data_IF_395418809221
#
_entry.id   IF_395418809221
#
_cell.length_a   1.000
_cell.length_b   1.000
_cell.length_c   1.000
_cell.angle_alpha   90.00
_cell.angle_beta   90.00
_cell.angle_gamma   90.00
#
_symmetry.space_group_name_H-M   'P 1'
#
loop_
_entity.id
_entity.type
_entity.pdbx_description
1 polymer ?
#
# COMPACT_ATOMS: atom_id res chain seq x y z
N UNK A 1 -15.83 -20.43 -22.76
CA UNK A 1 -15.78 -19.25 -21.80
C UNK A 1 -14.86 -20.01 -20.44
N UNK A 2 -13.91 -19.22 -20.17
CA UNK A 2 -13.43 -19.70 -19.50
C UNK A 2 -13.97 -19.18 -18.25
N UNK A 3 -14.05 -20.03 -16.94
CA UNK A 3 -14.24 -19.45 -15.68
C UNK A 3 -13.73 -18.21 -15.34
N UNK A 4 -14.08 -17.06 -15.16
CA UNK A 4 -13.06 -16.09 -14.15
C UNK A 4 -12.79 -17.02 -13.02
N UNK A 5 -11.50 -17.10 -12.89
CA UNK A 5 -10.58 -17.82 -12.32
C UNK A 5 -10.07 -16.36 -11.09
N UNK A 6 -10.92 -15.74 -10.45
CA UNK A 6 -10.03 -14.49 -9.65
C UNK A 6 -8.73 -15.04 -9.11
N UNK A 7 -7.29 -14.88 -9.44
CA UNK A 7 -6.20 -14.96 -8.84
C UNK A 7 -6.33 -14.09 -7.55
N UNK A 8 -6.34 -15.14 -6.20
CA UNK A 8 -6.22 -14.74 -5.25
C UNK A 8 -4.82 -13.89 -4.73
N UNK A 9 -3.58 -14.33 -4.81
CA UNK A 9 -2.68 -13.57 -4.97
C UNK A 9 -2.49 -12.41 -5.23
N UNK A 10 -2.92 -11.78 -6.72
CA UNK A 10 -3.25 -10.28 -6.54
C UNK A 10 -4.29 -9.59 -6.21
N UNK A 11 -5.35 -10.84 -5.75
CA UNK A 11 -6.19 -10.29 -5.34
C UNK A 11 -6.69 -9.63 -3.40
N UNK A 12 -5.58 -10.03 -3.46
CA UNK A 12 -4.91 -9.98 -1.30
C UNK A 12 -4.17 -8.88 -1.52
N UNK A 13 -3.05 -8.64 -2.63
CA UNK A 13 -2.11 -7.94 -2.64
C UNK A 13 -3.12 -6.31 -3.38
N UNK A 14 -4.09 -6.34 -3.90
CA UNK A 14 -5.50 -5.16 -4.50
C UNK A 14 -6.01 -4.50 -2.92
N UNK A 15 -6.37 -5.68 -2.24
CA UNK A 15 -7.23 -5.20 -1.14
C UNK A 15 -6.18 -4.54 -0.15
N UNK A 16 -4.62 -5.48 0.44
CA UNK A 16 -3.71 -4.31 0.95
C UNK A 16 -3.42 -3.01 0.82
N UNK A 17 -3.28 -2.45 -0.48
CA UNK A 17 -3.15 -1.24 -1.51
C UNK A 17 -4.49 -0.37 -0.88
N UNK A 18 -5.36 -0.85 -1.66
CA UNK A 18 -6.88 -0.10 -0.79
C UNK A 18 -7.11 0.44 0.18
N UNK A 19 -7.37 -1.04 1.26
CA UNK A 19 -7.42 -0.58 2.32
C UNK A 19 -6.11 0.30 3.13
N UNK A 20 -4.74 0.28 3.13
CA UNK A 20 -3.66 0.83 3.76
C UNK A 20 -4.11 2.25 3.13
N UNK A 21 -3.72 2.71 1.51
CA UNK A 21 -4.39 3.44 0.88
C UNK A 21 -5.78 4.42 1.04
N UNK A 22 -6.54 3.64 1.72
CA UNK A 22 -8.28 4.23 2.06
C UNK A 22 -8.14 5.03 3.89
N UNK A 23 -7.04 3.69 4.28
CA UNK A 23 -6.98 4.17 6.03
C UNK A 23 -5.95 6.01 5.82
N UNK A 24 -4.78 5.92 5.14
CA UNK A 24 -3.89 6.78 5.10
C UNK A 24 -5.32 8.04 4.50
N UNK A 25 -5.92 8.01 3.99
CA UNK A 25 -6.72 8.92 3.04
C UNK A 25 -7.37 9.52 4.35
N UNK A 26 -8.09 8.45 4.67
CA UNK A 26 -8.97 9.07 5.84
C UNK A 26 -8.36 9.79 7.29
N UNK A 27 -7.57 9.37 7.36
CA UNK A 27 -6.08 10.15 8.46
C UNK A 27 -6.01 11.32 7.79
N UNK A 28 -5.70 11.46 7.14
CA UNK A 28 -5.05 13.01 5.88
C UNK A 28 -5.90 13.85 5.72
N UNK A 29 -7.68 13.23 5.80
CA UNK A 29 -8.54 14.41 5.92
C UNK A 29 -9.28 14.87 7.06
N UNK A 30 -8.65 14.99 8.36
CA UNK A 30 -8.50 15.25 9.92
C UNK A 30 -7.11 16.12 9.91
N UNK A 31 -6.16 16.19 8.85
CA UNK A 31 -5.03 17.13 9.02
C UNK A 31 -4.96 18.39 7.74
N UNK A 32 -3.95 19.31 8.52
CA UNK A 32 -4.23 20.23 7.59
C UNK A 32 -3.56 20.03 6.29
N UNK A 33 -4.08 20.20 5.21
CA UNK A 33 -3.55 19.79 3.73
C UNK A 33 -2.48 20.96 3.09
N UNK A 34 -2.78 22.44 3.42
CA UNK A 34 -1.99 23.32 2.73
C UNK A 34 -2.25 23.08 0.91
N UNK A 35 -0.77 23.49 0.67
CA UNK A 35 -0.81 23.55 -0.76
C UNK A 35 0.54 22.83 -1.33
N UNK A 36 0.56 22.61 -2.24
CA UNK A 36 1.56 21.80 -3.09
C UNK A 36 3.03 22.09 -2.82
N UNK A 37 2.65 24.35 -2.79
CA UNK A 37 4.39 24.48 -2.27
C UNK A 37 4.08 25.05 -0.66
N UNK A 38 3.62 24.18 -0.07
CA UNK A 38 3.36 24.60 1.62
C UNK A 38 2.64 23.55 1.62
N UNK A 39 2.99 22.74 1.87
CA UNK A 39 2.32 20.99 2.40
C UNK A 39 2.19 21.37 3.80
N UNK A 40 0.97 21.22 4.08
CA UNK A 40 0.98 20.11 5.46
C UNK A 40 0.64 19.24 5.77
N UNK A 41 0.98 18.87 7.07
CA UNK A 41 1.34 17.61 7.66
C UNK A 41 0.27 16.12 7.20
N UNK A 42 -0.98 16.68 6.23
CA UNK A 42 -2.54 15.52 5.54
C UNK A 42 -1.93 15.53 4.15
N UNK A 43 -0.83 16.45 3.72
CA UNK A 43 -0.62 16.67 2.31
C UNK A 43 -0.03 14.91 1.80
N UNK A 44 1.36 15.09 2.24
CA UNK A 44 2.24 13.97 1.66
C UNK A 44 1.28 12.59 2.22
N UNK A 45 0.99 12.18 3.51
CA UNK A 45 -0.15 10.78 3.32
C UNK A 45 -1.26 11.05 2.18
N UNK A 46 -2.34 11.89 2.28
CA UNK A 46 -3.07 12.27 1.03
C UNK A 46 -2.73 11.58 -0.30
N UNK A 47 -1.76 12.14 -1.05
CA UNK A 47 -0.89 11.70 -1.75
C UNK A 47 -0.58 9.93 -2.36
N UNK A 48 -0.06 10.08 -1.44
CA UNK A 48 0.59 8.69 -0.89
C UNK A 48 -0.87 7.82 -1.31
N UNK A 49 -1.86 7.58 -0.32
CA UNK A 49 -2.65 7.20 -0.15
C UNK A 49 -3.64 7.17 -1.49
N UNK A 50 -3.62 8.11 -2.54
CA UNK A 50 -4.19 8.41 -3.90
C UNK A 50 -3.49 7.64 -4.77
N UNK A 51 -2.03 7.55 -4.67
CA UNK A 51 -1.25 6.71 -5.43
C UNK A 51 -1.01 4.94 -5.31
N UNK A 52 -1.60 4.60 -3.53
CA UNK A 52 -2.08 3.23 -3.39
C UNK A 52 -2.95 2.53 -3.70
N UNK A 53 -3.96 3.55 -3.37
CA UNK A 53 -5.52 3.13 -4.04
C UNK A 53 -5.60 2.90 -5.48
N UNK A 54 -5.16 3.81 -6.43
CA UNK A 54 -4.70 3.74 -7.91
C UNK A 54 -4.07 2.48 -8.03
N UNK A 55 -3.47 2.51 -7.69
CA UNK A 55 -2.06 0.93 -7.99
C UNK A 55 -3.04 -0.49 -7.33
N UNK A 56 -3.63 -0.08 -6.31
CA UNK A 56 -4.70 -1.58 -5.90
C UNK A 56 -5.65 -1.69 -7.13
N UNK A 57 -6.26 -0.69 -7.54
CA UNK A 57 -7.03 -1.40 -8.35
C UNK A 57 -6.91 -1.65 -9.91
N UNK A 58 -5.61 -1.08 -10.19
CA UNK A 58 -5.09 -1.60 -11.52
C UNK A 58 -4.53 -3.33 -11.00
N UNK A 59 -4.05 -3.28 -10.09
CA UNK A 59 -4.16 -4.80 -9.41
C UNK A 59 -5.36 -5.62 -9.56
N UNK A 60 -6.16 -4.82 -9.11
CA UNK A 60 -7.37 -5.69 -9.06
C UNK A 60 -7.97 -5.89 -10.37
N UNK A 61 -7.52 -5.38 -11.17
CA UNK A 61 -8.37 -5.52 -12.65
C UNK A 61 -7.18 -6.69 -13.11
N UNK A 62 -5.98 -6.50 -12.86
CA UNK A 62 -4.73 -7.98 -13.59
C UNK A 62 -5.35 -9.08 -13.00
N UNK A 63 -6.02 -9.16 -11.42
CA UNK A 63 -6.42 -10.67 -10.32
C UNK A 63 -7.36 -10.98 -11.11
N UNK A 64 -8.37 -10.34 -12.02
CA UNK A 64 -9.57 -10.68 -12.97
C UNK A 64 -9.66 -11.10 -13.98
N UNK A 65 -8.43 -10.86 -14.67
CA UNK A 65 -8.09 -10.79 -16.02
C UNK A 65 -6.77 -11.64 -16.16
N UNK A 66 -5.97 -12.52 -15.25
CA UNK A 66 -5.02 -13.08 -15.67
C UNK A 66 -4.68 -13.50 -14.14
N UNK A 67 -4.31 -15.04 -14.22
CA UNK A 67 -4.40 -16.20 -13.93
C UNK A 67 -2.33 -15.89 -13.33
N UNK A 68 -1.94 -15.90 -12.04
CA UNK A 68 -0.78 -15.78 -11.75
C UNK A 68 0.01 -16.68 -10.90
N UNK A 69 1.22 -17.07 -11.06
CA UNK A 69 1.53 -17.71 -9.83
C UNK A 69 1.40 -17.68 -8.05
N UNK A 70 1.60 -18.84 -7.73
CA UNK A 70 0.89 -18.87 -6.07
C UNK A 70 2.14 -18.18 -5.34
N UNK A 71 1.90 -16.82 -4.64
CA UNK A 71 2.84 -16.22 -3.61
C UNK A 71 3.43 -17.63 -3.17
N UNK A 72 5.07 -17.04 -3.52
CA UNK A 72 6.32 -18.25 -2.76
C UNK A 72 6.50 -17.84 -1.83
N UNK A 73 7.41 -18.81 -1.11
CA UNK A 73 8.35 -18.97 0.18
C UNK A 73 8.03 -17.74 0.92
N UNK A 74 7.35 -17.02 1.78
CA UNK A 74 8.19 -15.92 2.47
C UNK A 74 9.42 -16.01 3.15
N UNK A 75 9.82 -14.78 2.89
CA UNK A 75 11.45 -14.51 3.16
C UNK A 75 11.45 -13.91 4.62
N UNK A 76 11.25 -15.03 5.58
CA UNK A 76 10.83 -14.66 7.12
C UNK A 76 12.72 -13.81 7.37
N UNK A 77 13.27 -14.82 7.04
CA UNK A 77 15.21 -14.15 7.62
C UNK A 77 15.21 -12.86 7.33
N UNK A 78 14.70 -12.77 5.62
CA UNK A 78 15.12 -10.83 5.08
C UNK A 78 14.54 -9.97 6.12
N UNK A 79 13.02 -10.83 5.72
CA UNK A 79 11.94 -9.84 6.38
C UNK A 79 12.82 -9.32 8.33
N UNK A 80 13.29 -10.29 8.76
CA UNK A 80 13.55 -10.24 10.08
C UNK A 80 14.92 -9.26 10.05
N UNK A 81 15.67 -9.51 9.08
CA UNK A 81 17.01 -8.66 9.10
C UNK A 81 16.57 -7.13 8.55
N UNK A 82 15.75 -6.82 8.18
CA UNK A 82 15.61 -5.09 7.27
C UNK A 82 15.23 -4.66 8.01
N UNK A 83 13.54 -5.52 8.34
CA UNK A 83 12.76 -4.75 8.98
C UNK A 83 12.65 -3.70 10.22
N UNK A 84 14.10 -4.05 11.07
CA UNK A 84 14.28 -3.63 12.28
C UNK A 84 15.10 -2.05 12.05
N UNK A 85 15.92 -2.57 10.46
CA UNK A 85 16.22 -0.45 10.71
C UNK A 85 15.58 0.41 10.48
N UNK A 86 14.43 0.58 9.80
CA UNK A 86 13.34 1.78 10.15
C UNK A 86 12.64 1.66 10.91
N UNK A 87 12.42 0.41 11.44
CA UNK A 87 11.64 0.70 13.04
C UNK A 87 12.96 1.61 14.34
N UNK A 88 13.82 0.69 14.16
CA UNK A 88 14.76 1.82 14.99
C UNK A 88 15.02 3.01 14.51
N UNK A 89 15.16 3.09 13.40
CA UNK A 89 15.41 4.58 12.83
C UNK A 89 14.32 5.59 12.76
N UNK A 90 12.94 5.17 12.73
CA UNK A 90 12.06 5.32 13.89
C UNK A 90 11.44 5.87 15.09
N UNK A 91 12.21 5.20 15.83
CA UNK A 91 12.09 5.23 17.35
C UNK A 91 13.24 5.99 17.51
N UNK A 92 13.90 6.02 17.00
CA UNK A 92 15.62 6.67 17.53
C UNK A 92 15.65 8.23 16.75
N UNK A 93 15.23 8.87 15.84
CA UNK A 93 15.29 9.77 14.97
C UNK A 93 13.84 10.90 15.36
N UNK A 94 14.94 11.33 16.54
CA UNK A 94 14.31 12.95 17.07
C UNK A 94 14.14 13.65 16.45
N UNK A 95 13.43 14.68 15.92
CA UNK A 95 13.24 16.29 14.61
C UNK A 95 12.50 17.01 15.84
#
# INVERSE_FOLDING_TARGET
>A
MNPFTIDTTNGICAALFIFLGGFFALQSLDLEIGTAFRMGPGYFPLVLAIVLILLGVVILIEAVRFESEPIGHIAWRGMLFILPAPIFFGLTVRG
#
